data_IF_135374150212
#
_entry.id   IF_135374150212
#
_cell.length_a   1.000
_cell.length_b   1.000
_cell.length_c   1.000
_cell.angle_alpha   90.00
_cell.angle_beta   90.00
_cell.angle_gamma   90.00
#
_symmetry.space_group_name_H-M   'P 1'
#
loop_
_entity.id
_entity.type
_entity.pdbx_description
1 polymer ?
#
# COMPACT_ATOMS: atom_id res chain seq x y z
N UNK A 1 25.96 -6.74 9.35
CA UNK A 1 25.18 -5.07 9.76
C UNK A 1 23.69 -5.70 9.57
N UNK A 2 23.28 -5.26 10.53
CA UNK A 2 21.84 -5.43 10.62
C UNK A 2 21.33 -3.75 11.37
N UNK A 3 21.45 -3.02 10.28
CA UNK A 3 20.63 -1.61 10.51
C UNK A 3 19.48 -2.04 10.43
N UNK A 4 18.87 -1.88 11.74
CA UNK A 4 17.47 -2.51 11.58
C UNK A 4 16.26 -1.69 11.34
N UNK A 5 15.78 -1.66 9.62
CA UNK A 5 15.23 -1.16 8.90
C UNK A 5 13.91 0.47 9.84
N UNK A 6 14.60 1.02 9.91
CA UNK A 6 13.31 2.10 10.67
C UNK A 6 12.95 2.48 9.66
N UNK A 7 11.47 1.84 9.69
CA UNK A 7 10.17 1.95 8.43
C UNK A 7 10.00 3.18 8.34
N UNK A 8 8.61 3.50 7.32
CA UNK A 8 7.74 4.65 7.75
C UNK A 8 7.40 4.76 8.92
N UNK A 9 7.06 5.73 9.44
CA UNK A 9 6.70 6.59 11.45
C UNK A 9 5.29 5.43 11.06
N UNK A 10 4.91 5.62 12.70
CA UNK A 10 2.98 5.23 12.63
C UNK A 10 1.99 6.14 11.66
N UNK A 11 2.34 7.23 11.32
CA UNK A 11 1.69 8.10 11.15
C UNK A 11 2.27 8.11 9.40
N UNK A 12 2.67 7.69 8.79
CA UNK A 12 3.04 7.68 7.04
C UNK A 12 1.54 7.29 6.99
N UNK A 13 1.41 7.71 5.69
CA UNK A 13 0.33 7.46 4.59
C UNK A 13 0.88 5.97 3.90
N UNK A 14 -0.29 5.80 3.56
CA UNK A 14 -0.16 4.95 2.61
C UNK A 14 0.59 4.30 1.39
N UNK A 15 0.58 5.94 0.79
CA UNK A 15 1.24 6.17 -0.49
C UNK A 15 3.04 6.25 0.42
N UNK A 16 3.48 6.58 1.14
CA UNK A 16 4.76 6.74 1.82
C UNK A 16 5.24 5.09 2.24
N UNK A 17 4.56 4.37 2.42
CA UNK A 17 5.10 3.29 2.98
C UNK A 17 5.14 2.03 1.52
N UNK A 18 4.14 2.23 0.81
CA UNK A 18 4.18 1.70 -0.56
C UNK A 18 5.36 2.14 -1.28
N UNK A 19 5.75 3.29 -1.54
CA UNK A 19 7.15 3.76 -1.97
C UNK A 19 8.32 3.42 -1.01
N UNK A 20 8.31 3.40 0.30
CA UNK A 20 9.71 2.64 1.01
C UNK A 20 9.68 1.48 0.69
N UNK A 21 8.77 0.39 0.50
CA UNK A 21 8.88 -0.95 0.40
C UNK A 21 9.50 -1.14 -1.03
N UNK A 22 8.90 -0.28 -2.16
CA UNK A 22 9.68 0.01 -3.06
C UNK A 22 10.68 0.13 -3.39
N UNK A 23 11.62 1.37 -2.88
CA UNK A 23 12.81 1.95 -2.95
C UNK A 23 13.45 0.61 -2.14
N UNK A 24 12.87 -0.19 -0.82
CA UNK A 24 14.05 -1.13 -0.56
C UNK A 24 13.86 -2.52 -1.07
N UNK A 25 13.18 -2.60 -1.71
CA UNK A 25 13.40 -3.78 -3.03
C UNK A 25 13.83 -3.56 -4.12
N UNK A 26 14.10 -1.94 -4.73
CA UNK A 26 14.91 -1.77 -5.35
C UNK A 26 16.65 -1.97 -4.67
N UNK A 27 16.85 -1.64 -3.35
CA UNK A 27 18.20 -2.19 -3.12
C UNK A 27 18.47 -3.50 -3.10
N UNK A 28 17.80 -4.00 -2.28
CA UNK A 28 17.55 -4.97 -2.13
C UNK A 28 17.89 -5.92 -3.13
N UNK A 29 17.45 -5.82 -4.69
CA UNK A 29 17.71 -6.15 -6.01
C UNK A 29 19.66 -5.76 -6.48
N UNK A 30 19.92 -4.91 -6.12
CA UNK A 30 20.74 -3.70 -6.68
C UNK A 30 21.87 -4.86 -6.02
N UNK A 31 21.69 -5.33 -4.69
CA UNK A 31 22.85 -6.02 -3.11
C UNK A 31 22.46 -7.69 -4.04
N UNK A 32 21.35 -7.95 -4.09
CA UNK A 32 21.63 -9.54 -4.50
C UNK A 32 22.83 -9.34 -5.99
N UNK A 33 22.32 -8.47 -6.99
CA UNK A 33 23.30 -8.58 -7.95
C UNK A 33 24.76 -8.14 -7.89
N UNK A 34 25.28 -7.66 -6.81
CA UNK A 34 27.03 -6.98 -6.49
C UNK A 34 27.13 -8.45 -5.86
N UNK A 35 26.27 -9.35 -4.61
CA UNK A 35 26.74 -10.10 -4.46
C UNK A 35 26.99 -11.29 -5.31
N UNK A 36 25.90 -12.07 -6.60
CA UNK A 36 26.23 -12.24 -7.54
C UNK A 36 27.26 -13.56 -7.94
N UNK A 37 27.90 -13.20 -7.43
CA UNK A 37 29.54 -13.61 -8.43
C UNK A 37 30.52 -13.54 -7.16
N UNK A 38 30.09 -13.45 -6.00
CA UNK A 38 30.97 -13.88 -4.44
C UNK A 38 30.18 -15.35 -3.68
N UNK A 39 28.70 -15.22 -4.00
CA UNK A 39 27.67 -16.14 -3.31
C UNK A 39 26.35 -15.88 -3.50
N UNK A 40 26.17 -16.54 -4.71
CA UNK A 40 24.77 -17.20 -5.12
C UNK A 40 23.59 -17.43 -4.19
N UNK A 41 24.30 -18.13 -3.00
CA UNK A 41 23.25 -18.49 -2.30
C UNK A 41 22.37 -17.82 -1.54
N UNK A 42 23.31 -16.49 -0.96
CA UNK A 42 22.89 -15.57 -0.52
C UNK A 42 22.35 -14.87 -1.21
N UNK A 43 23.13 -14.03 -2.47
CA UNK A 43 22.20 -13.47 -3.46
C UNK A 43 20.80 -13.82 -4.04
N UNK A 44 20.46 -15.35 -4.13
CA UNK A 44 18.98 -15.60 -4.07
C UNK A 44 18.27 -15.31 -3.00
N UNK A 45 18.67 -15.58 -1.54
CA UNK A 45 17.88 -15.24 -0.67
C UNK A 45 17.34 -13.53 -0.79
N UNK A 46 18.57 -12.76 -0.84
CA UNK A 46 18.45 -11.08 -1.05
C UNK A 46 17.02 -10.95 -2.12
N UNK A 47 17.36 -11.17 -3.38
CA UNK A 47 16.15 -11.91 -4.28
C UNK A 47 14.85 -11.67 -4.45
N UNK A 48 14.88 -13.00 -3.45
CA UNK A 48 13.34 -13.52 -2.86
C UNK A 48 12.97 -12.38 -1.89
N UNK A 49 13.83 -11.36 -0.92
CA UNK A 49 13.39 -10.57 0.33
C UNK A 49 12.53 -9.45 -1.03
N UNK A 50 13.62 -9.18 -2.24
CA UNK A 50 13.23 -8.20 -2.83
C UNK A 50 11.72 -8.37 -3.43
N UNK A 51 11.44 -9.38 -3.94
CA UNK A 51 10.41 -9.74 -4.38
C UNK A 51 9.18 -9.88 -3.32
N UNK A 52 9.18 -10.31 -2.06
CA UNK A 52 8.58 -10.08 -1.03
C UNK A 52 8.03 -8.79 -0.87
N UNK A 53 9.43 -7.72 -0.44
CA UNK A 53 8.74 -6.43 -0.37
C UNK A 53 8.28 -5.17 -1.39
N UNK A 54 8.23 -6.13 -2.56
CA UNK A 54 7.72 -5.71 -3.99
C UNK A 54 5.84 -6.10 -4.03
N UNK A 55 5.68 -7.64 -3.69
CA UNK A 55 4.28 -8.28 -3.62
C UNK A 55 3.45 -7.13 -2.04
N UNK A 56 4.24 -7.27 -1.16
CA UNK A 56 4.16 -5.93 -0.15
C UNK A 56 3.22 -4.75 -0.47
N UNK A 57 4.51 -4.56 -0.97
CA UNK A 57 3.47 -2.88 -1.78
C UNK A 57 2.28 -3.14 -2.80
N UNK A 58 2.27 -3.67 -3.71
CA UNK A 58 1.14 -4.13 -4.52
C UNK A 58 -0.10 -4.40 -3.96
N UNK A 59 0.01 -5.23 -2.80
CA UNK A 59 -0.97 -5.56 -1.93
C UNK A 59 -1.64 -4.39 -1.32
N UNK A 60 -1.04 -3.72 -0.56
CA UNK A 60 -0.75 -2.18 0.07
C UNK A 60 -1.78 -1.12 -0.78
N UNK A 61 -1.33 -1.50 -1.89
CA UNK A 61 -1.87 -0.15 -3.48
C UNK A 61 -3.11 -0.74 -3.74
N UNK A 62 -3.42 -1.96 -3.75
CA UNK A 62 -4.59 -2.01 -4.26
C UNK A 62 -5.51 -2.14 -3.09
N UNK A 63 -5.28 -2.66 -1.66
CA UNK A 63 -6.16 -1.49 -0.71
C UNK A 63 -6.27 -0.35 -0.57
N UNK A 64 -5.69 0.27 -0.63
CA UNK A 64 -5.76 2.00 -0.66
C UNK A 64 -6.77 1.80 -2.10
N UNK A 65 -6.46 1.42 -3.11
CA UNK A 65 -7.33 1.95 -4.37
C UNK A 65 -8.86 1.45 -3.75
N UNK A 66 -9.02 0.09 -3.19
CA UNK A 66 -10.28 -0.51 -3.00
C UNK A 66 -10.98 0.46 -1.76
N UNK A 67 -10.07 1.35 -0.69
CA UNK A 67 -10.51 1.84 0.35
C UNK A 67 -10.72 3.27 -0.31
N UNK A 68 -10.62 3.63 -0.74
CA UNK A 68 -10.46 4.76 -1.73
C UNK A 68 -11.97 5.05 -2.51
N UNK A 69 -12.53 3.71 -3.83
CA UNK A 69 -13.21 3.26 -4.35
C UNK A 69 -15.04 3.18 -3.28
N UNK A 70 -14.30 2.18 -2.19
CA UNK A 70 -15.53 2.26 -1.53
C UNK A 70 -16.00 3.58 -0.45
N UNK A 71 -15.11 4.56 -0.16
CA UNK A 71 -15.10 5.71 0.25
C UNK A 71 -16.13 6.94 -0.71
N UNK A 72 -15.83 6.68 -2.06
CA UNK A 72 -16.42 7.59 -3.14
C UNK A 72 -17.66 6.81 -3.42
N UNK A 73 -17.99 5.67 -2.92
CA UNK A 73 -19.46 4.93 -3.00
C UNK A 73 -20.31 5.68 -1.79
N UNK A 74 -19.59 5.59 -0.39
CA UNK A 74 -20.47 5.92 0.31
C UNK A 74 -20.67 7.17 0.72
N UNK A 75 -19.79 8.19 0.18
CA UNK A 75 -20.06 9.60 -0.31
C UNK A 75 -21.24 9.53 -1.19
N UNK A 76 -21.90 8.93 -2.40
CA UNK A 76 -22.25 8.96 -3.56
C UNK A 76 -24.07 8.21 -2.74
N UNK A 77 -23.77 7.71 -2.02
CA UNK A 77 -25.16 6.39 -1.25
C UNK A 77 -25.48 7.81 -0.34
N UNK A 78 -24.59 8.45 0.47
CA UNK A 78 -25.19 9.42 1.78
C UNK A 78 -25.88 10.14 1.17
N UNK A 79 -25.52 11.21 -0.54
CA UNK A 79 -25.77 12.30 -0.86
C UNK A 79 -26.84 11.82 -1.85
N UNK A 80 -27.41 10.31 -1.89
CA UNK A 80 -28.58 10.11 -2.46
C UNK A 80 -29.92 9.95 -1.49
N UNK A 81 -29.25 9.65 -0.42
CA UNK A 81 -30.21 9.38 0.74
C UNK A 81 -30.55 10.64 1.73
N UNK A 82 -29.58 11.50 1.21
CA UNK A 82 -29.77 13.04 1.79
C UNK A 82 -31.10 13.81 0.86
N UNK A 83 -31.09 13.37 -0.85
CA UNK A 83 -31.64 13.81 -1.69
C UNK A 83 -33.44 13.27 -1.45
N UNK A 84 -33.39 11.60 -1.31
CA UNK A 84 -34.39 10.92 -0.96
C UNK A 84 -35.58 11.90 0.53
N UNK A 85 -34.87 11.89 1.29
CA UNK A 85 -35.23 12.68 2.38
C UNK A 85 -35.78 14.25 2.11
N UNK A 86 -35.18 14.70 1.07
CA UNK A 86 -35.25 16.39 0.84
C UNK A 86 -36.41 15.82 0.05
N UNK A 87 -36.63 14.75 -0.86
CA UNK A 87 -37.92 14.80 -1.48
C UNK A 87 -39.39 14.41 -0.45
N UNK A 88 -39.08 14.01 0.24
CA UNK A 88 -40.10 13.50 1.32
C UNK A 88 -41.22 14.76 1.88
N UNK A 89 -42.34 14.88 1.10
CA UNK A 89 -43.28 15.91 1.73
C UNK A 89 -43.26 15.41 3.50
N UNK A 90 -43.68 16.66 3.76
CA UNK A 90 -44.17 16.75 5.14
C UNK A 90 -45.33 16.16 5.06
N UNK A 91 -45.01 15.02 6.02
CA UNK A 91 -46.49 14.32 6.32
C UNK A 91 -47.27 15.02 7.60
N UNK A 92 -47.30 15.79 7.50
CA UNK A 92 -48.24 16.72 8.57
C UNK A 92 -49.84 15.66 8.84
N UNK A 93 -49.49 15.90 10.08
CA UNK A 93 -50.34 15.13 11.36
C UNK A 93 -52.02 14.83 10.91
#
# INVERSE_FOLDING_TARGET
MDAAWQGPGPDASPREIVQALRTRAENFTVFADALADFDRGNAAVVREDAFLLRCQAAVLEGIAELHDELGDQARTLDAFAKQLRGLRPPMDS
#
